data_IF_568652036265
#
_entry.id   IF_568652036265
#
_cell.length_a   1.000
_cell.length_b   1.000
_cell.length_c   1.000
_cell.angle_alpha   90.00
_cell.angle_beta   90.00
_cell.angle_gamma   90.00
#
_symmetry.space_group_name_H-M   'P 1'
#
loop_
_entity.id
_entity.type
_entity.pdbx_description
1 polymer ?
#
# COMPACT_ATOMS: atom_id res chain seq x y z
N UNK A 1 3.68 3.74 -36.55
CA UNK A 1 2.80 5.19 -36.42
C UNK A 1 1.44 5.16 -37.32
N UNK A 2 1.09 3.83 -37.55
CA UNK A 2 -0.02 3.98 -38.49
C UNK A 2 -1.24 3.50 -37.10
N UNK A 3 -0.83 2.81 -36.39
CA UNK A 3 -1.28 2.03 -35.00
C UNK A 3 -2.09 3.45 -33.68
N UNK A 4 -0.48 4.39 -33.47
CA UNK A 4 -0.92 5.43 -32.58
C UNK A 4 -1.75 6.55 -33.43
N UNK A 5 -2.52 6.04 -34.41
CA UNK A 5 -3.02 7.24 -34.80
C UNK A 5 -4.27 6.93 -34.78
N UNK A 6 -4.75 5.45 -34.67
CA UNK A 6 -5.65 4.83 -34.20
C UNK A 6 -6.40 5.45 -32.41
N UNK A 7 -5.60 4.87 -32.19
CA UNK A 7 -5.24 5.43 -30.69
C UNK A 7 -6.34 6.95 -30.42
N UNK A 8 -5.39 7.86 -31.15
CA UNK A 8 -5.57 9.51 -30.89
C UNK A 8 -6.95 9.81 -31.45
N UNK A 9 -7.20 9.29 -32.87
CA UNK A 9 -8.63 9.24 -33.23
C UNK A 9 -10.19 8.84 -31.80
N UNK A 10 -9.45 7.69 -31.44
CA UNK A 10 -10.54 7.71 -30.53
C UNK A 10 -10.83 8.30 -29.17
N UNK A 11 -10.07 9.18 -29.22
CA UNK A 11 -9.96 10.35 -28.28
C UNK A 11 -10.35 11.77 -28.66
N UNK A 12 -10.37 11.68 -29.50
CA UNK A 12 -10.64 12.90 -30.14
C UNK A 12 -12.47 12.72 -31.27
N UNK A 13 -12.98 12.02 -31.15
CA UNK A 13 -14.08 11.97 -31.94
C UNK A 13 -15.38 12.33 -30.14
N UNK A 14 -15.69 12.91 -30.19
CA UNK A 14 -16.95 13.44 -29.49
C UNK A 14 -17.98 14.25 -30.54
N UNK A 15 -18.72 13.36 -30.90
CA UNK A 15 -19.68 13.10 -31.81
C UNK A 15 -20.77 13.24 -30.94
N UNK A 16 -21.25 14.09 -30.18
CA UNK A 16 -22.71 14.39 -29.90
C UNK A 16 -23.42 14.08 -30.83
N UNK A 17 -24.02 12.75 -31.35
CA UNK A 17 -25.11 12.17 -31.88
C UNK A 17 -25.79 11.77 -30.96
N UNK A 18 -27.68 12.37 -30.93
CA UNK A 18 -28.48 12.10 -29.75
C UNK A 18 -28.79 10.76 -30.07
N UNK A 19 -28.43 9.71 -29.25
CA UNK A 19 -28.38 8.82 -29.47
C UNK A 19 -29.66 8.33 -29.18
N UNK A 20 -30.31 6.96 -29.66
CA UNK A 20 -31.32 6.52 -29.30
C UNK A 20 -30.85 5.70 -27.78
N UNK A 21 -31.67 5.81 -26.54
CA UNK A 21 -31.10 5.27 -25.61
C UNK A 21 -31.05 3.78 -24.95
N UNK A 22 -29.78 3.25 -24.83
CA UNK A 22 -29.07 2.72 -24.05
C UNK A 22 -29.95 1.10 -24.50
N UNK A 23 -30.83 1.31 -24.24
CA UNK A 23 -32.00 0.16 -24.39
C UNK A 23 -31.96 -0.35 -25.91
N UNK A 24 -32.48 0.70 -26.41
CA UNK A 24 -32.61 0.53 -27.54
C UNK A 24 -31.87 -0.30 -28.56
N UNK A 25 -30.36 0.66 -28.66
CA UNK A 25 -28.96 -0.06 -29.56
C UNK A 25 -28.81 -1.62 -28.85
N UNK A 26 -29.18 -1.63 -27.58
CA UNK A 26 -28.86 -3.37 -26.90
C UNK A 26 -30.25 -3.98 -27.51
N UNK A 27 -31.11 -3.50 -27.90
CA UNK A 27 -32.02 -4.21 -28.27
C UNK A 27 -32.09 -4.53 -29.71
N UNK A 28 -31.96 -3.50 -30.53
CA UNK A 28 -31.77 -3.50 -32.13
C UNK A 28 -30.58 -4.02 -32.66
N UNK A 29 -29.43 -4.46 -32.22
CA UNK A 29 -28.19 -4.06 -32.60
C UNK A 29 -27.88 -4.53 -33.93
N UNK A 30 -26.59 -4.56 -34.66
CA UNK A 30 -26.27 -4.67 -36.14
C UNK A 30 -25.39 -5.80 -36.52
N UNK A 31 -24.02 -4.91 -35.34
CA UNK A 31 -22.63 -5.21 -35.40
C UNK A 31 -22.14 -5.20 -33.85
N UNK A 32 -21.08 -5.71 -33.73
CA UNK A 32 -20.64 -5.95 -32.54
C UNK A 32 -19.04 -5.85 -32.82
N UNK A 33 -17.58 -4.82 -32.43
CA UNK A 33 -16.62 -4.63 -32.49
C UNK A 33 -15.91 -4.53 -31.10
N UNK A 34 -14.95 -5.84 -31.19
CA UNK A 34 -14.00 -6.42 -29.88
C UNK A 34 -12.71 -6.06 -30.29
N UNK A 35 -12.32 -4.46 -29.28
CA UNK A 35 -10.78 -4.31 -29.85
C UNK A 35 -10.57 -4.92 -28.08
N UNK A 36 -9.07 -5.69 -28.48
CA UNK A 36 -8.18 -6.26 -27.35
C UNK A 36 -6.99 -5.90 -27.41
N UNK A 37 -6.10 -5.58 -26.72
CA UNK A 37 -4.87 -4.95 -26.40
C UNK A 37 -4.54 -5.34 -25.18
N UNK A 38 -2.73 -4.78 -25.28
CA UNK A 38 -2.18 -4.44 -24.36
C UNK A 38 -0.42 -4.21 -25.23
N UNK A 39 -0.37 -3.60 -23.81
CA UNK A 39 1.29 -2.66 -23.58
C UNK A 39 2.11 -2.88 -22.76
N UNK A 40 2.93 -3.67 -22.44
CA UNK A 40 3.85 -3.99 -21.66
C UNK A 40 4.95 -4.64 -21.97
N UNK A 41 5.49 -5.65 -20.95
CA UNK A 41 6.49 -6.47 -21.36
C UNK A 41 6.18 -7.37 -22.83
N UNK A 42 4.79 -7.85 -23.32
CA UNK A 42 4.46 -7.73 -24.43
C UNK A 42 3.64 -6.58 -25.32
N UNK A 43 3.60 -7.08 -26.31
CA UNK A 43 2.50 -6.10 -27.11
C UNK A 43 1.62 -7.20 -28.09
N UNK A 44 0.71 -6.94 -28.28
CA UNK A 44 -0.80 -7.31 -29.37
C UNK A 44 -1.46 -6.03 -29.11
N UNK A 45 -2.74 -6.41 -30.55
CA UNK A 45 -3.57 -6.05 -30.93
C UNK A 45 -4.36 -6.60 -31.87
N UNK A 46 -5.72 -6.62 -31.02
CA UNK A 46 -6.86 -7.46 -32.31
C UNK A 46 -7.71 -6.66 -31.96
N UNK A 47 -8.22 -6.80 -33.06
CA UNK A 47 -9.83 -6.46 -33.44
C UNK A 47 -10.52 -7.45 -33.94
N UNK A 48 -11.89 -7.25 -33.31
CA UNK A 48 -12.93 -8.81 -34.05
C UNK A 48 -14.46 -8.32 -34.21
N UNK A 49 -15.01 -7.99 -35.36
CA UNK A 49 -16.05 -7.90 -35.67
C UNK A 49 -17.16 -9.31 -35.69
N UNK A 50 -18.43 -9.24 -35.13
CA UNK A 50 -19.42 -9.85 -34.58
C UNK A 50 -20.98 -9.49 -35.55
N UNK A 51 -21.58 -9.58 -35.97
CA UNK A 51 -22.21 -9.55 -37.41
C UNK A 51 -23.99 -10.27 -36.46
N UNK A 52 -24.88 -9.75 -36.14
CA UNK A 52 -26.45 -10.19 -35.88
C UNK A 52 -26.81 -11.52 -36.74
N UNK A 53 -26.67 -11.56 -38.05
CA UNK A 53 -27.11 -12.19 -39.12
C UNK A 53 -26.68 -13.42 -39.03
N UNK A 54 -25.46 -13.50 -38.71
CA UNK A 54 -25.04 -14.70 -38.96
C UNK A 54 -23.34 -15.85 -37.75
N UNK A 55 -23.57 -14.53 -36.76
CA UNK A 55 -23.14 -14.78 -35.49
C UNK A 55 -21.51 -15.39 -35.11
N UNK A 56 -21.03 -15.10 -36.33
CA UNK A 56 -19.70 -15.10 -36.52
C UNK A 56 -18.57 -14.36 -36.18
N UNK A 57 -17.56 -14.71 -35.33
CA UNK A 57 -16.67 -13.93 -34.73
C UNK A 57 -15.56 -13.70 -35.68
N UNK A 58 -15.46 -12.63 -36.79
CA UNK A 58 -14.07 -13.08 -37.72
C UNK A 58 -12.82 -11.62 -37.59
N UNK A 59 -11.53 -11.91 -37.99
CA UNK A 59 -10.78 -10.82 -37.18
C UNK A 59 -11.12 -9.37 -38.48
N UNK A 60 -10.92 -8.78 -37.80
CA UNK A 60 -11.27 -7.11 -39.28
C UNK A 60 -10.08 -6.95 -39.90
N UNK A 61 -8.80 -7.70 -39.55
CA UNK A 61 -7.62 -7.29 -40.56
C UNK A 61 -7.38 -8.39 -41.51
N UNK A 62 -8.30 -9.91 -40.83
CA UNK A 62 -7.78 -10.80 -41.68
C UNK A 62 -9.37 -11.51 -42.11
N UNK A 63 -10.47 -11.04 -43.88
CA UNK A 63 -11.71 -11.83 -43.32
C UNK A 63 -11.58 -13.26 -43.53
N UNK A 64 -10.88 -13.70 -44.41
CA UNK A 64 -10.78 -14.94 -44.56
C UNK A 64 -10.09 -15.67 -43.44
N UNK A 65 -9.86 -15.17 -41.70
CA UNK A 65 -9.67 -16.54 -40.60
C UNK A 65 -10.96 -16.34 -39.84
N UNK A 66 -11.53 -17.40 -40.16
CA UNK A 66 -12.45 -17.78 -39.65
C UNK A 66 -12.14 -18.06 -38.38
N UNK A 67 -13.01 -17.37 -37.28
CA UNK A 67 -11.94 -17.19 -35.69
C UNK A 67 -13.15 -17.80 -35.18
N UNK A 68 -13.87 -17.95 -34.87
CA UNK A 68 -15.58 -18.76 -34.13
C UNK A 68 -16.54 -18.63 -34.49
N UNK A 69 -17.88 -19.68 -34.09
CA UNK A 69 -18.76 -19.46 -34.02
C UNK A 69 -19.48 -19.47 -32.59
N UNK A 70 -19.99 -18.10 -32.86
CA UNK A 70 -20.77 -17.52 -31.20
C UNK A 70 -22.33 -18.06 -30.59
N UNK A 71 -22.35 -18.71 -29.72
CA UNK A 71 -23.73 -18.86 -29.22
C UNK A 71 -24.85 -17.86 -29.05
N UNK A 72 -25.55 -17.40 -29.75
CA UNK A 72 -26.60 -16.25 -29.26
C UNK A 72 -26.86 -16.42 -28.07
N UNK A 73 -26.99 -16.94 -27.67
CA UNK A 73 -27.58 -16.85 -25.77
C UNK A 73 -26.67 -16.00 -25.29
N UNK A 74 -25.20 -16.14 -25.99
CA UNK A 74 -23.84 -15.83 -25.13
C UNK A 74 -23.76 -13.84 -25.13
N UNK A 75 -24.37 -13.93 -26.42
CA UNK A 75 -24.57 -11.88 -26.68
C UNK A 75 -25.56 -11.83 -26.03
N UNK A 76 -27.22 -12.61 -25.91
CA UNK A 76 -27.97 -11.80 -25.47
C UNK A 76 -28.03 -12.16 -24.06
N UNK A 77 -27.42 -12.46 -23.24
CA UNK A 77 -26.76 -12.57 -21.49
C UNK A 77 -25.62 -11.43 -21.69
N UNK A 78 -24.66 -10.74 -22.49
CA UNK A 78 -24.09 -10.28 -22.59
C UNK A 78 -24.73 -8.38 -22.91
N UNK A 79 -25.38 -8.46 -23.59
CA UNK A 79 -26.36 -7.38 -24.19
C UNK A 79 -27.70 -7.41 -23.12
N UNK A 80 -27.77 -7.87 -22.03
CA UNK A 80 -28.74 -7.91 -21.10
C UNK A 80 -28.18 -7.46 -19.74
N UNK A 81 -27.06 -7.84 -19.62
CA UNK A 81 -26.18 -7.91 -18.78
C UNK A 81 -25.38 -6.11 -18.81
N UNK A 82 -25.26 -5.53 -19.93
CA UNK A 82 -25.22 -3.76 -20.17
C UNK A 82 -26.62 -3.14 -19.76
N UNK A 83 -27.27 -3.56 -19.97
CA UNK A 83 -29.11 -3.19 -19.59
C UNK A 83 -29.12 -3.18 -17.96
N UNK A 84 -28.21 -3.38 -17.07
CA UNK A 84 -28.44 -3.73 -15.84
C UNK A 84 -27.46 -2.31 -14.84
N UNK A 85 -28.28 -1.07 -14.58
CA UNK A 85 -27.79 -0.24 -13.97
C UNK A 85 -26.58 -0.68 -12.57
N UNK A 86 -26.26 -1.82 -11.96
CA UNK A 86 -25.98 -2.33 -11.15
C UNK A 86 -24.29 -1.53 -10.71
N UNK A 87 -24.74 -0.41 -10.04
CA UNK A 87 -23.85 0.07 -9.41
C UNK A 87 -23.56 -0.34 -8.11
N UNK A 88 -22.92 -1.68 -7.60
CA UNK A 88 -22.74 -2.52 -6.78
C UNK A 88 -21.61 -1.60 -5.94
N UNK A 89 -21.34 -0.54 -5.77
CA UNK A 89 -20.03 0.09 -5.45
C UNK A 89 -20.23 -0.68 -3.58
N UNK A 90 -21.08 -0.32 -3.47
CA UNK A 90 -21.34 -0.41 -1.60
C UNK A 90 -21.10 -2.00 -1.33
N UNK A 91 -21.11 -2.82 -2.02
CA UNK A 91 -20.59 -4.45 -1.87
C UNK A 91 -19.49 -4.84 -2.98
N UNK A 92 -18.58 -4.42 -2.72
CA UNK A 92 -17.07 -4.80 -3.29
C UNK A 92 -16.58 -6.31 -3.94
N UNK A 93 -17.00 -7.20 -2.75
CA UNK A 93 -17.29 -8.56 -3.02
C UNK A 93 -18.22 -8.91 -4.20
N UNK A 94 -19.92 -8.32 -4.18
CA UNK A 94 -20.75 -8.78 -5.03
C UNK A 94 -20.46 -8.58 -6.40
N UNK A 95 -19.24 -7.24 -6.41
CA UNK A 95 -19.10 -6.42 -8.27
C UNK A 95 -17.85 -7.79 -8.94
N UNK A 96 -17.76 -8.75 -7.68
CA UNK A 96 -16.75 -10.03 -8.20
C UNK A 96 -17.62 -11.43 -8.57
N UNK A 97 -19.13 -10.97 -8.13
CA UNK A 97 -19.82 -12.36 -8.18
C UNK A 97 -19.73 -13.63 -6.98
N UNK A 98 -19.14 -12.42 -5.90
CA UNK A 98 -18.96 -13.25 -4.76
C UNK A 98 -19.92 -12.63 -3.32
N UNK A 99 -19.66 -13.60 -2.30
CA UNK A 99 -20.92 -12.77 -0.77
C UNK A 99 -19.91 -13.37 -0.20
N UNK A 100 -20.64 -13.48 1.11
CA UNK A 100 -20.38 -13.72 2.57
C UNK A 100 -19.81 -14.97 2.59
N UNK A 101 -21.32 -16.19 2.49
CA UNK A 101 -21.18 -17.33 2.14
C UNK A 101 -19.98 -18.31 1.39
N UNK A 102 -19.84 -17.69 0.07
CA UNK A 102 -18.51 -18.01 -0.61
C UNK A 102 -17.01 -17.65 0.27
N UNK A 103 -17.50 -17.03 0.81
CA UNK A 103 -16.23 -16.61 2.19
C UNK A 103 -15.75 -17.51 2.91
N UNK A 104 -16.48 -17.92 3.50
CA UNK A 104 -17.08 -18.77 4.94
C UNK A 104 -16.65 -20.04 4.56
N UNK A 105 -17.24 -20.73 3.36
CA UNK A 105 -17.22 -22.09 2.57
C UNK A 105 -15.66 -22.26 2.45
N UNK A 106 -15.24 -21.19 1.87
CA UNK A 106 -13.75 -21.21 0.98
C UNK A 106 -12.70 -20.82 1.39
N UNK A 107 -12.87 -20.04 2.93
CA UNK A 107 -11.13 -19.33 3.35
C UNK A 107 -10.28 -20.30 3.61
N UNK A 108 -10.79 -21.70 3.81
CA UNK A 108 -9.27 -22.37 4.31
C UNK A 108 -8.60 -22.69 2.95
N UNK A 109 -9.44 -23.32 1.64
CA UNK A 109 -8.57 -23.26 0.69
C UNK A 109 -8.20 -22.20 -0.23
N UNK A 110 -9.21 -21.14 -0.05
CA UNK A 110 -7.76 -20.33 -0.63
C UNK A 110 -6.66 -19.57 0.10
N UNK A 111 -6.80 -19.78 0.94
CA UNK A 111 -5.49 -20.08 2.53
C UNK A 111 -4.46 -20.79 1.57
N UNK A 112 -4.82 -22.08 1.77
CA UNK A 112 -4.00 -22.76 1.43
C UNK A 112 -3.18 -22.66 -0.43
N UNK A 113 -4.54 -22.81 -1.11
CA UNK A 113 -4.19 -22.35 -2.23
C UNK A 113 -3.14 -21.51 -2.70
N UNK A 114 -3.32 -20.17 -1.79
CA UNK A 114 -1.94 -19.11 -1.85
C UNK A 114 -0.94 -19.54 -0.98
N UNK A 115 -0.49 -19.79 -0.46
CA UNK A 115 0.83 -20.18 0.04
C UNK A 115 1.20 -21.93 -0.23
N UNK A 116 0.68 -22.49 -1.31
CA UNK A 116 1.66 -22.82 -1.91
C UNK A 116 1.66 -24.43 -0.79
N UNK A 117 3.11 -24.47 -0.90
CA UNK A 117 3.76 -25.83 -0.27
C UNK A 117 4.43 -25.57 0.85
N UNK A 118 4.01 -24.01 1.13
CA UNK A 118 4.44 -22.93 2.96
C UNK A 118 3.98 -23.65 3.98
N UNK A 119 4.77 -23.97 5.00
CA UNK A 119 4.37 -25.06 6.32
C UNK A 119 4.01 -23.32 7.39
N UNK A 120 2.93 -22.28 7.18
CA UNK A 120 2.97 -21.31 8.39
C UNK A 120 2.00 -22.46 9.62
N UNK A 121 2.32 -21.75 10.75
CA UNK A 121 2.28 -22.39 11.86
C UNK A 121 0.44 -21.93 11.67
N UNK A 122 -0.35 -23.24 12.56
CA UNK A 122 -1.81 -22.74 12.78
C UNK A 122 -1.71 -21.77 13.49
N UNK A 123 -1.28 -20.78 14.52
CA UNK A 123 -2.03 -19.34 14.93
C UNK A 123 -2.12 -18.69 13.61
N UNK A 124 -0.99 -18.50 12.73
CA UNK A 124 -0.82 -17.84 11.72
C UNK A 124 -2.35 -17.97 11.01
N UNK A 125 -2.43 -19.50 10.45
CA UNK A 125 -3.31 -20.10 9.60
C UNK A 125 -5.30 -19.64 10.31
N UNK A 126 -5.20 -19.74 11.61
CA UNK A 126 -6.14 -18.97 11.98
C UNK A 126 -6.85 -17.61 12.14
N UNK A 127 -5.41 -16.97 12.05
CA UNK A 127 -5.36 -15.69 12.36
C UNK A 127 -5.92 -15.17 10.53
N UNK A 128 -5.68 -15.44 9.45
CA UNK A 128 -5.37 -16.09 7.69
C UNK A 128 -7.34 -16.43 7.64
N UNK A 129 -7.64 -17.60 8.05
CA UNK A 129 -9.00 -17.78 7.62
C UNK A 129 -10.12 -17.34 8.10
N UNK A 130 -9.71 -16.90 9.79
CA UNK A 130 -10.84 -15.65 10.55
C UNK A 130 -11.08 -14.43 9.58
N UNK A 131 -9.81 -13.78 9.28
CA UNK A 131 -9.09 -12.86 8.43
C UNK A 131 -10.18 -12.81 7.18
N UNK A 132 -10.16 -13.85 6.48
CA UNK A 132 -11.19 -14.37 5.13
C UNK A 132 -12.69 -14.27 4.97
N UNK A 133 -12.57 -15.30 6.23
CA UNK A 133 -14.04 -15.15 7.19
C UNK A 133 -15.03 -13.79 7.52
N UNK A 134 -13.94 -12.68 7.44
CA UNK A 134 -14.67 -11.69 8.04
C UNK A 134 -14.61 -10.53 6.97
N UNK A 135 -16.35 -10.72 6.49
CA UNK A 135 -16.74 -9.76 5.43
C UNK A 135 -15.88 -8.56 5.30
N UNK A 136 -16.40 -7.79 6.43
CA UNK A 136 -16.03 -6.26 6.46
C UNK A 136 -14.00 -6.08 6.25
N UNK A 137 -13.83 -7.03 6.97
CA UNK A 137 -12.29 -7.04 6.04
C UNK A 137 -11.62 -7.04 5.02
N UNK A 138 -12.61 -7.98 4.58
CA UNK A 138 -12.32 -8.29 3.05
C UNK A 138 -12.84 -7.33 2.01
N UNK A 139 -13.77 -6.40 2.26
CA UNK A 139 -14.32 -5.74 1.42
C UNK A 139 -13.22 -4.45 1.29
N UNK A 140 -12.48 -3.99 1.99
CA UNK A 140 -11.13 -3.26 1.48
C UNK A 140 -10.57 -3.78 0.82
N UNK A 141 -9.82 -5.69 0.78
CA UNK A 141 -9.01 -6.03 -0.16
C UNK A 141 -9.80 -6.25 -1.42
N UNK A 142 -11.22 -7.00 -1.62
CA UNK A 142 -11.90 -6.76 -2.78
C UNK A 142 -11.71 -5.28 -3.84
N UNK A 143 -12.08 -4.53 -2.95
CA UNK A 143 -11.88 -2.74 -2.95
C UNK A 143 -10.73 -2.38 -3.64
N UNK A 144 -9.68 -2.71 -3.27
CA UNK A 144 -8.45 -2.54 -3.69
C UNK A 144 -7.75 -3.45 -4.62
N UNK A 145 -8.71 -3.72 -4.99
CA UNK A 145 -8.16 -5.25 -6.84
C UNK A 145 -9.44 -4.62 -8.06
N UNK A 146 -9.61 -2.96 -7.79
CA UNK A 146 -10.04 -2.28 -9.31
C UNK A 146 -8.51 -1.41 -9.60
N UNK A 147 -9.04 -1.12 -11.12
CA UNK A 147 -8.15 -0.15 -11.70
C UNK A 147 -6.81 -0.89 -11.68
N UNK A 148 -6.05 0.47 -11.92
CA UNK A 148 -4.51 0.50 -12.51
C UNK A 148 -3.59 1.09 -11.92
N UNK A 149 -2.60 0.29 -11.03
CA UNK A 149 -1.77 -0.03 -10.35
C UNK A 149 0.01 0.08 -10.76
N UNK A 150 0.01 -1.24 -11.38
CA UNK A 150 1.41 -1.63 -11.94
C UNK A 150 1.84 -0.10 -12.84
N UNK A 151 3.10 0.12 -13.31
CA UNK A 151 3.52 1.05 -14.28
C UNK A 151 4.21 0.72 -15.50
N UNK A 152 4.09 -0.81 -15.58
CA UNK A 152 4.36 -1.91 -16.87
C UNK A 152 3.51 -2.33 -17.45
N UNK A 153 2.23 -2.09 -17.22
CA UNK A 153 0.87 -3.23 -17.17
C UNK A 153 -0.18 -2.31 -18.10
N UNK A 154 -0.24 -2.68 -18.58
CA UNK A 154 -1.12 -2.04 -19.71
C UNK A 154 -2.61 -3.00 -20.78
N UNK A 155 -2.98 -2.92 -19.96
CA UNK A 155 -4.44 -3.63 -20.88
C UNK A 155 -5.37 -3.04 -21.17
N UNK A 156 -6.01 -3.31 -21.94
CA UNK A 156 -7.21 -2.43 -22.97
C UNK A 156 -8.02 -3.72 -23.45
N UNK A 157 -9.03 -3.54 -23.42
CA UNK A 157 -10.17 -4.34 -23.83
C UNK A 157 -11.72 -3.21 -24.13
N UNK A 158 -12.11 -3.38 -25.49
CA UNK A 158 -13.24 -2.00 -25.50
C UNK A 158 -14.30 -3.04 -26.39
N UNK A 159 -15.37 -3.02 -26.73
CA UNK A 159 -16.13 -3.55 -27.02
C UNK A 159 -17.43 -2.40 -27.40
N UNK A 160 -17.53 -1.56 -28.74
CA UNK A 160 -18.62 -1.34 -29.51
C UNK A 160 -19.93 -2.17 -29.96
N UNK A 161 -21.11 -1.39 -29.41
CA UNK A 161 -22.41 -2.37 -30.25
C UNK A 161 -23.00 -1.13 -30.94
N UNK A 162 -23.33 -1.61 -32.23
CA UNK A 162 -23.61 -0.62 -32.88
C UNK A 162 -25.04 -1.36 -33.57
N UNK A 163 -25.84 -0.19 -33.90
CA UNK A 163 -27.66 -0.03 -33.96
C UNK A 163 -27.39 0.69 -34.96
N UNK A 164 -28.24 0.77 -36.57
CA UNK A 164 -27.95 1.83 -37.57
C UNK A 164 -26.51 3.22 -37.29
N UNK A 165 -26.77 4.37 -37.02
CA UNK A 165 -25.53 5.24 -36.90
C UNK A 165 -25.60 5.64 -35.06
N UNK A 166 -26.50 4.69 -34.24
CA UNK A 166 -25.98 4.93 -32.56
C UNK A 166 -24.96 3.67 -32.51
N UNK A 167 -23.91 4.00 -31.49
CA UNK A 167 -22.76 2.99 -31.28
C UNK A 167 -22.61 2.94 -29.37
N UNK A 168 -22.77 1.92 -28.50
CA UNK A 168 -22.72 2.13 -27.05
C UNK A 168 -21.26 1.62 -27.02
N UNK A 169 -20.50 2.54 -27.03
CA UNK A 169 -18.94 2.15 -25.94
C UNK A 169 -18.89 1.77 -24.66
N UNK A 170 -18.18 0.64 -24.72
CA UNK A 170 -18.09 -0.14 -23.36
C UNK A 170 -16.48 -0.97 -23.16
N UNK A 171 -15.19 -0.15 -22.35
CA UNK A 171 -14.19 -0.49 -22.07
C UNK A 171 -13.67 -0.46 -20.34
N UNK A 172 -12.30 -1.08 -20.67
CA UNK A 172 -11.81 -1.19 -19.09
C UNK A 172 -10.34 -1.18 -19.60
N UNK A 173 -9.93 -0.74 -18.68
CA UNK A 173 -8.05 -0.57 -18.68
C UNK A 173 -7.44 -1.53 -17.29
N UNK A 174 -8.37 -1.78 -16.67
CA UNK A 174 -8.17 -2.82 -14.96
C UNK A 174 -6.99 -3.42 -15.43
N UNK A 175 -5.86 -3.60 -14.43
CA UNK A 175 -5.02 -4.29 -14.65
C UNK A 175 -5.46 -5.93 -13.90
N UNK A 176 -6.51 -5.75 -12.53
CA UNK A 176 -7.01 -6.93 -12.11
C UNK A 176 -7.48 -7.74 -12.66
N UNK A 177 -7.86 -9.14 -11.94
CA UNK A 177 -8.39 -10.18 -12.44
C UNK A 177 -10.34 -8.73 -12.72
N UNK A 178 -11.35 -9.51 -14.08
CA UNK A 178 -12.35 -9.28 -14.17
C UNK A 178 -12.06 -7.68 -14.87
N UNK A 179 -10.53 -6.87 -14.90
CA UNK A 179 -10.93 -5.82 -16.01
C UNK A 179 -11.52 -4.64 -14.91
N UNK A 180 -11.80 -4.79 -13.54
CA UNK A 180 -12.87 -3.79 -12.85
C UNK A 180 -11.99 -2.37 -12.92
N UNK A 181 -12.49 -0.75 -12.83
CA UNK A 181 -14.17 -1.14 -13.23
C UNK A 181 -13.86 -0.96 -15.38
N UNK A 182 -15.31 -0.82 -15.27
CA UNK A 182 -15.59 -1.32 -16.88
C UNK A 182 -16.20 0.59 -17.05
N UNK A 183 -15.96 0.70 -18.14
CA UNK A 183 -17.33 2.21 -18.21
C UNK A 183 -17.92 1.27 -19.37
N UNK A 184 -19.19 2.00 -19.49
CA UNK A 184 -20.31 2.11 -20.01
C UNK A 184 -21.46 3.22 -20.62
N UNK A 185 -21.34 3.70 -21.90
CA UNK A 185 -21.90 4.79 -21.59
C UNK A 185 -21.10 6.06 -21.16
N UNK A 186 -19.69 6.56 -20.64
CA UNK A 186 -19.11 6.64 -19.80
C UNK A 186 -19.12 6.84 -18.25
N UNK A 187 -20.29 5.86 -17.85
CA UNK A 187 -20.55 5.73 -16.66
C UNK A 187 -19.32 4.48 -16.26
N UNK A 188 -19.25 4.24 -14.76
CA UNK A 188 -18.39 3.36 -14.42
C UNK A 188 -19.22 1.85 -13.92
N UNK A 189 -19.10 0.83 -14.31
CA UNK A 189 -20.06 -0.15 -13.94
C UNK A 189 -19.12 -1.84 -13.28
N UNK A 190 -19.34 -2.12 -12.06
CA UNK A 190 -19.20 -3.10 -11.34
C UNK A 190 -19.50 -4.12 -11.45
N UNK A 191 -19.41 -4.69 -12.36
CA UNK A 191 -20.28 -6.48 -12.73
C UNK A 191 -19.44 -7.58 -13.39
N UNK A 192 -18.47 -8.65 -12.58
CA UNK A 192 -18.07 -9.69 -13.03
C UNK A 192 -18.95 -10.28 -14.58
N UNK A 193 -19.44 -10.02 -14.33
CA UNK A 193 -20.41 -11.06 -15.38
C UNK A 193 -20.31 -10.52 -16.78
N UNK A 194 -19.80 -8.98 -17.24
CA UNK A 194 -19.33 -8.21 -18.34
C UNK A 194 -18.24 -9.02 -18.79
N UNK A 195 -17.07 -8.64 -18.14
CA UNK A 195 -16.00 -9.10 -18.90
C UNK A 195 -15.85 -10.92 -18.99
N UNK A 196 -16.48 -11.21 -17.57
CA UNK A 196 -16.71 -13.07 -18.38
C UNK A 196 -16.97 -13.66 -19.66
N UNK A 197 -18.02 -12.49 -19.39
CA UNK A 197 -18.79 -13.14 -21.14
C UNK A 197 -18.27 -12.39 -22.31
N UNK A 198 -16.84 -11.39 -22.42
CA UNK A 198 -16.26 -10.48 -23.50
C UNK A 198 -15.01 -11.64 -23.48
N UNK A 199 -14.72 -12.62 -22.35
CA UNK A 199 -13.51 -13.67 -22.01
C UNK A 199 -14.20 -14.69 -22.98
N UNK A 200 -15.55 -14.91 -22.51
CA UNK A 200 -15.86 -16.53 -23.98
C UNK A 200 -16.42 -16.22 -25.54
N UNK A 201 -16.21 -14.59 -26.11
CA UNK A 201 -15.98 -14.21 -26.99
C UNK A 201 -14.30 -14.34 -27.84
N UNK A 202 -13.39 -13.91 -26.86
CA UNK A 202 -12.06 -14.01 -27.25
C UNK A 202 -11.68 -15.20 -27.52
N UNK A 203 -10.83 -15.57 -28.88
CA UNK A 203 -10.19 -16.67 -29.15
C UNK A 203 -9.06 -17.61 -28.37
N UNK A 204 -9.07 -18.59 -27.96
CA UNK A 204 -8.18 -19.67 -27.50
C UNK A 204 -6.46 -19.70 -28.02
N UNK A 205 -6.46 -19.59 -29.41
CA UNK A 205 -5.18 -19.47 -30.13
C UNK A 205 -4.68 -18.45 -30.02
N UNK A 206 -4.87 -16.84 -29.69
CA UNK A 206 -4.27 -15.40 -29.85
C UNK A 206 -4.18 -15.23 -28.30
N UNK A 207 -2.88 -14.16 -28.14
CA UNK A 207 -2.65 -13.62 -27.45
C UNK A 207 -3.52 -12.69 -26.93
N UNK A 208 -4.50 -12.93 -25.98
CA UNK A 208 -6.04 -11.69 -25.56
C UNK A 208 -5.71 -11.36 -24.13
N UNK A 209 -6.69 -10.81 -23.39
CA UNK A 209 -6.90 -10.52 -22.05
C UNK A 209 -7.73 -11.45 -21.55
N UNK A 210 -7.81 -12.27 -22.20
CA UNK A 210 -9.22 -13.32 -21.91
C UNK A 210 -9.00 -14.01 -20.73
N UNK A 211 -7.59 -14.70 -20.30
CA UNK A 211 -7.81 -15.31 -18.82
C UNK A 211 -7.89 -13.48 -17.68
N UNK A 212 -7.72 -12.40 -18.10
CA UNK A 212 -7.65 -11.62 -17.04
C UNK A 212 -9.21 -11.10 -16.58
N UNK A 213 -9.78 -10.83 -18.23
CA UNK A 213 -11.36 -11.18 -18.22
C UNK A 213 -12.39 -11.86 -17.53
N UNK A 214 -12.00 -12.85 -17.96
CA UNK A 214 -12.69 -14.53 -17.02
C UNK A 214 -12.42 -13.89 -15.93
N UNK A 215 -11.37 -13.63 -14.74
CA UNK A 215 -11.10 -13.64 -13.43
C UNK A 215 -10.19 -14.35 -13.48
N UNK A 216 -9.02 -15.05 -14.17
CA UNK A 216 -8.47 -15.86 -13.78
C UNK A 216 -7.35 -15.16 -13.00
N UNK A 217 -6.88 -16.32 -11.36
CA UNK A 217 -6.18 -15.77 -10.50
C UNK A 217 -6.85 -14.31 -9.52
N UNK A 218 -8.47 -14.51 -9.54
CA UNK A 218 -8.76 -13.56 -8.59
C UNK A 218 -8.90 -14.04 -7.22
N UNK A 219 -8.73 -15.24 -6.67
CA UNK A 219 -8.56 -15.41 -5.13
C UNK A 219 -7.01 -15.30 -5.08
N UNK A 220 -6.03 -16.03 -5.83
CA UNK A 220 -4.62 -15.68 -5.86
C UNK A 220 -5.12 -14.05 -5.48
N UNK A 221 -5.01 -12.60 -5.84
CA UNK A 221 -5.11 -11.50 -5.95
C UNK A 221 -5.75 -10.76 -4.48
N UNK A 222 -7.18 -11.46 -4.62
CA UNK A 222 -7.36 -11.33 -3.18
C UNK A 222 -6.93 -11.97 -1.32
N UNK A 223 -6.62 -12.92 -1.60
CA UNK A 223 -5.76 -13.61 -0.72
C UNK A 223 -4.38 -12.73 -0.45
N UNK A 224 -3.70 -11.78 -1.62
CA UNK A 224 -2.47 -11.02 -1.56
C UNK A 224 -2.96 -10.31 -1.23
N UNK A 225 -4.24 -9.53 -1.27
CA UNK A 225 -4.49 -8.36 -0.27
C UNK A 225 -4.44 -8.30 0.98
N UNK A 226 -5.57 -9.35 1.31
CA UNK A 226 -5.56 -10.10 2.36
C UNK A 226 -4.45 -10.50 3.38
N UNK A 227 -3.64 -10.54 2.89
CA UNK A 227 -1.96 -11.36 3.07
C UNK A 227 -1.29 -9.75 3.79
N UNK A 228 -1.69 -9.29 2.71
CA UNK A 228 -0.95 -7.66 3.28
C UNK A 228 -1.68 -6.76 4.48
N UNK A 229 -2.58 -7.36 4.51
CA UNK A 229 -3.78 -6.48 5.74
C UNK A 229 -2.79 -7.77 7.29
N UNK A 230 -2.31 -8.69 7.05
CA UNK A 230 -2.18 -9.54 8.37
C UNK A 230 -0.82 -9.68 8.18
N UNK A 231 -0.10 -8.88 7.66
CA UNK A 231 1.43 -9.10 7.37
C UNK A 231 2.19 -9.00 8.67
N UNK A 232 1.46 -8.14 9.15
CA UNK A 232 2.36 -7.14 10.93
C UNK A 232 1.85 -8.09 11.81
N UNK A 233 1.14 -8.74 11.62
CA UNK A 233 -0.01 -10.30 13.09
C UNK A 233 0.65 -11.17 12.68
N UNK A 234 1.57 -11.69 11.17
CA UNK A 234 2.48 -12.96 10.79
C UNK A 234 3.52 -12.60 11.28
N UNK A 235 4.18 -11.28 11.24
CA UNK A 235 6.16 -11.27 11.43
C UNK A 235 5.88 -10.88 12.70
N UNK A 236 4.73 -10.59 13.78
CA UNK A 236 4.82 -10.94 15.01
C UNK A 236 5.08 -11.78 15.86
N UNK A 237 3.91 -13.06 15.02
CA UNK A 237 3.97 -14.45 15.54
C UNK A 237 5.57 -14.61 14.91
N UNK A 238 5.88 -14.96 14.20
CA UNK A 238 7.30 -15.12 12.97
C UNK A 238 8.36 -15.34 14.51
N UNK A 239 8.44 -13.68 15.02
CA UNK A 239 9.26 -13.24 15.79
C UNK A 239 9.17 -13.58 17.16
N UNK A 240 8.09 -13.73 17.89
CA UNK A 240 7.40 -13.98 18.88
C UNK A 240 8.13 -15.90 18.98
N UNK A 241 7.90 -16.37 18.20
CA UNK A 241 7.97 -17.94 17.83
C UNK A 241 9.35 -18.24 17.73
N UNK A 242 10.66 -17.78 17.27
CA UNK A 242 11.55 -17.58 16.78
C UNK A 242 13.03 -16.68 18.06
N UNK A 243 11.96 -15.85 19.35
CA UNK A 243 12.80 -15.86 20.03
C UNK A 243 11.96 -15.63 21.45
N UNK A 244 11.30 -16.27 21.82
CA UNK A 244 10.32 -16.56 22.58
C UNK A 244 10.70 -15.49 24.18
N UNK A 245 12.02 -16.32 24.54
CA UNK A 245 12.71 -15.76 26.04
C UNK A 245 13.04 -14.38 26.07
N UNK A 246 13.36 -13.58 24.22
CA UNK A 246 13.38 -11.96 24.48
C UNK A 246 11.95 -11.82 24.97
N UNK A 247 10.94 -12.43 24.08
CA UNK A 247 9.48 -11.64 24.27
C UNK A 247 9.02 -12.17 25.85
N UNK A 248 9.27 -13.07 26.56
CA UNK A 248 8.63 -13.23 27.96
C UNK A 248 9.75 -12.05 28.96
N UNK A 249 10.90 -12.06 28.57
CA UNK A 249 11.52 -11.14 29.36
C UNK A 249 11.05 -9.27 29.19
N UNK A 250 10.50 -8.86 27.73
CA UNK A 250 10.06 -7.95 27.52
C UNK A 250 8.54 -7.42 28.81
N UNK A 251 8.03 -8.49 27.95
CA UNK A 251 6.32 -8.38 28.78
C UNK A 251 6.39 -8.29 29.93
N UNK A 252 7.60 -8.48 30.62
CA UNK A 252 7.65 -8.10 32.58
C UNK A 252 7.73 -6.74 32.58
N UNK A 253 7.97 -5.84 31.77
CA UNK A 253 8.08 -4.25 31.62
C UNK A 253 7.04 -3.57 30.78
N UNK A 254 6.72 -4.02 29.15
CA UNK A 254 7.00 -3.38 28.37
C UNK A 254 5.45 -4.27 27.87
N UNK A 255 4.34 -3.48 27.22
CA UNK A 255 4.02 -3.84 25.84
C UNK A 255 4.60 -3.69 25.07
N UNK A 256 4.49 -5.09 23.96
CA UNK A 256 4.89 -5.08 23.15
C UNK A 256 3.75 -4.81 21.95
N UNK A 257 3.75 -3.84 20.85
CA UNK A 257 3.17 -3.11 20.24
C UNK A 257 3.13 -4.06 18.67
N UNK A 258 4.32 -4.21 18.38
CA UNK A 258 4.94 -4.87 17.28
C UNK A 258 6.05 -5.02 17.51
N UNK A 259 6.28 -6.31 16.63
CA UNK A 259 7.63 -7.41 16.45
C UNK A 259 7.89 -7.57 14.86
N UNK A 260 8.78 -7.50 13.89
CA UNK A 260 9.07 -8.53 12.66
C UNK A 260 10.64 -8.22 12.65
N UNK A 261 10.66 -9.64 11.77
CA UNK A 261 12.25 -9.60 10.96
C UNK A 261 11.96 -9.52 9.94
N UNK A 262 13.05 -8.39 9.77
CA UNK A 262 13.14 -7.60 8.36
C UNK A 262 15.10 -7.06 8.51
N UNK A 263 15.12 -7.03 7.27
CA UNK A 263 16.48 -5.74 6.58
C UNK A 263 16.12 -4.76 6.76
N UNK A 264 16.91 -3.92 7.65
CA UNK A 264 16.69 -2.26 7.63
C UNK A 264 18.17 -1.64 6.87
N UNK A 265 17.25 -0.94 6.19
CA UNK A 265 18.61 0.38 6.12
C UNK A 265 17.29 1.77 6.67
N UNK A 266 18.68 2.47 7.88
CA UNK A 266 18.42 3.27 8.40
C UNK A 266 19.04 4.43 8.69
N UNK A 267 19.51 5.24 8.84
CA UNK A 267 19.99 6.36 9.33
C UNK A 267 21.09 6.16 10.61
N UNK A 268 20.30 4.92 11.70
CA UNK A 268 20.32 4.50 12.78
C UNK A 268 21.08 2.99 12.93
N UNK A 269 21.33 2.10 11.54
CA UNK A 269 21.24 1.28 11.28
C UNK A 269 22.74 0.52 10.42
N UNK A 270 22.40 1.65 9.53
CA UNK A 270 23.45 1.89 7.79
C UNK A 270 23.75 0.67 7.58
N UNK A 271 23.94 0.71 6.45
CA UNK A 271 24.77 -0.03 5.28
C UNK A 271 23.65 0.03 4.01
N UNK A 272 24.50 0.05 2.65
CA UNK A 272 24.11 0.15 1.05
C UNK A 272 23.15 -0.93 1.12
N UNK A 273 23.18 -2.08 1.93
CA UNK A 273 22.23 -3.62 1.77
C UNK A 273 21.94 -3.58 2.95
N UNK A 274 20.35 -3.54 3.18
CA UNK A 274 19.62 -4.08 4.51
C UNK A 274 20.02 -5.12 4.73
N UNK A 275 20.25 -5.24 6.76
CA UNK A 275 20.90 -6.14 7.28
C UNK A 275 19.78 -6.52 8.17
N UNK A 276 19.61 -7.54 8.34
CA UNK A 276 18.77 -8.69 9.05
C UNK A 276 18.47 -7.94 10.49
N UNK A 277 17.62 -7.53 11.20
CA UNK A 277 17.70 -7.63 12.02
C UNK A 277 16.29 -7.94 12.87
N UNK A 278 15.93 -7.95 14.54
CA UNK A 278 14.42 -7.84 14.45
C UNK A 278 14.85 -6.16 15.03
N UNK A 279 13.01 -5.69 14.61
CA UNK A 279 12.70 -4.24 15.45
C UNK A 279 11.36 -4.95 16.17
N UNK A 280 11.55 -3.91 17.19
CA UNK A 280 10.19 -3.91 18.53
C UNK A 280 9.28 -2.43 18.47
N UNK A 281 8.83 -2.35 18.52
CA UNK A 281 7.50 -1.23 19.31
C UNK A 281 7.45 -1.59 20.63
N UNK A 282 7.72 -0.72 21.22
CA UNK A 282 7.44 -1.35 22.83
C UNK A 282 6.99 0.09 23.37
N UNK A 283 5.77 -0.14 24.42
CA UNK A 283 5.30 0.80 25.65
C UNK A 283 5.65 0.17 26.90
N UNK A 284 6.42 0.95 27.45
CA UNK A 284 6.05 0.92 28.91
C UNK A 284 5.11 1.74 29.90
N UNK A 285 4.06 1.01 30.30
CA UNK A 285 2.76 0.95 30.57
C UNK A 285 3.19 2.53 31.85
N UNK A 286 3.81 2.73 32.81
CA UNK A 286 4.21 3.50 33.37
C UNK A 286 4.36 4.87 32.55
N UNK A 287 4.79 5.15 31.01
CA UNK A 287 4.63 6.22 30.18
C UNK A 287 3.25 6.57 29.44
N UNK A 288 3.31 7.87 29.26
CA UNK A 288 2.17 8.47 28.40
C UNK A 288 1.89 7.33 26.87
N UNK A 289 0.92 7.76 26.27
CA UNK A 289 0.66 6.46 25.63
C UNK A 289 1.17 7.47 24.34
N UNK A 290 1.45 8.76 24.17
CA UNK A 290 2.01 8.73 22.94
C UNK A 290 3.92 9.26 23.00
N UNK A 291 4.12 8.24 23.71
CA UNK A 291 5.38 7.90 24.09
C UNK A 291 5.68 6.41 23.79
N UNK A 292 6.31 5.85 22.89
CA UNK A 292 6.58 4.78 21.76
C UNK A 292 8.35 4.52 22.31
N UNK A 293 8.50 3.50 22.10
CA UNK A 293 10.17 2.93 22.52
C UNK A 293 10.16 2.13 20.78
N UNK A 294 11.11 2.50 20.20
CA UNK A 294 11.78 1.76 18.87
C UNK A 294 13.28 0.70 19.31
N UNK A 295 13.13 -0.46 19.46
CA UNK A 295 14.36 -1.38 19.65
C UNK A 295 14.52 -2.10 18.62
N UNK A 296 16.06 -1.66 17.98
CA UNK A 296 16.24 -2.51 17.29
C UNK A 296 17.53 -3.61 17.20
N UNK A 297 17.64 -4.79 17.06
CA UNK A 297 18.66 -5.84 17.48
C UNK A 297 18.99 -6.29 16.77
N UNK A 298 20.49 -6.77 16.44
CA UNK A 298 21.15 -7.18 14.80
C UNK A 298 22.65 -6.53 14.56
N UNK A 299 22.99 -7.41 13.60
CA UNK A 299 24.36 -7.58 12.81
C UNK A 299 25.39 -8.42 13.39
N UNK A 300 25.94 -9.31 12.20
CA UNK A 300 26.34 -10.37 12.24
C UNK A 300 25.97 -11.90 12.44
N UNK A 301 24.96 -12.04 12.03
CA UNK A 301 24.94 -13.25 12.12
C UNK A 301 23.70 -13.97 13.36
N UNK A 302 24.34 -12.79 14.53
CA UNK A 302 23.20 -12.97 15.28
C UNK A 302 22.62 -11.86 16.04
N UNK A 303 21.37 -11.98 16.42
CA UNK A 303 20.80 -10.91 17.38
C UNK A 303 21.61 -10.99 18.60
N UNK A 304 21.50 -9.34 18.70
CA UNK A 304 22.09 -8.55 20.16
C UNK A 304 21.24 -9.19 21.31
N UNK A 305 21.53 -9.14 22.45
CA UNK A 305 21.10 -9.39 23.95
C UNK A 305 20.73 -7.97 23.68
N UNK A 306 18.79 -8.36 24.58
CA UNK A 306 18.32 -7.47 24.63
C UNK A 306 18.63 -6.68 26.52
N UNK A 307 19.52 -7.37 27.22
CA UNK A 307 19.90 -6.70 28.30
C UNK A 307 20.06 -5.56 28.81
N UNK A 308 21.27 -5.02 27.69
CA UNK A 308 21.37 -3.81 27.59
C UNK A 308 20.39 -2.69 27.53
N UNK A 309 19.59 -2.85 26.71
CA UNK A 309 18.45 -1.84 26.79
C UNK A 309 17.60 -2.00 28.32
N UNK A 310 17.25 -3.14 28.70
CA UNK A 310 16.58 -3.43 29.72
C UNK A 310 17.57 -2.38 31.41
N UNK A 311 18.94 -2.88 31.05
CA UNK A 311 19.56 -2.20 32.37
C UNK A 311 19.70 -0.85 31.93
N UNK A 312 19.64 -0.27 30.81
CA UNK A 312 19.69 1.13 30.68
C UNK A 312 18.51 1.50 30.85
N UNK A 313 17.39 1.33 30.60
CA UNK A 313 15.46 1.70 30.75
C UNK A 313 15.35 2.71 31.80
N UNK A 314 15.81 2.70 33.32
CA UNK A 314 14.95 3.73 33.95
C UNK A 314 16.40 5.12 34.26
N UNK A 315 17.33 4.77 34.24
CA UNK A 315 18.22 5.82 33.80
C UNK A 315 17.81 6.57 32.75
N UNK A 316 17.59 6.38 31.44
CA UNK A 316 17.39 6.68 30.10
C UNK A 316 15.95 7.37 30.16
N UNK A 317 14.96 7.23 30.88
CA UNK A 317 13.61 7.90 31.07
C UNK A 317 13.81 8.82 32.57
N UNK A 318 14.92 8.25 33.28
CA UNK A 318 15.54 9.46 34.02
C UNK A 318 15.51 11.07 33.35
N UNK A 319 16.85 10.83 32.56
CA UNK A 319 17.18 12.23 31.73
C UNK A 319 15.98 12.53 30.80
N UNK A 320 15.28 11.85 30.74
CA UNK A 320 14.07 12.12 29.66
C UNK A 320 13.28 13.10 30.64
N UNK A 321 12.95 13.43 31.69
CA UNK A 321 11.84 13.69 32.60
C UNK A 321 11.73 14.62 32.56
N UNK A 322 13.23 15.40 32.82
CA UNK A 322 13.39 16.41 33.05
C UNK A 322 13.44 17.86 31.45
N UNK A 323 13.70 17.08 30.48
CA UNK A 323 13.80 17.42 28.86
C UNK A 323 12.60 18.40 28.69
N UNK A 324 12.68 19.26 27.83
CA UNK A 324 11.35 20.40 27.54
C UNK A 324 11.09 19.27 26.06
N UNK A 325 11.55 19.29 24.80
CA UNK A 325 10.90 18.24 24.32
C UNK A 325 10.35 17.41 24.83
N UNK A 326 10.80 16.76 25.50
CA UNK A 326 9.72 14.98 26.30
C UNK A 326 9.03 15.52 26.96
N UNK A 327 8.70 16.74 27.64
CA UNK A 327 7.72 17.37 28.11
C UNK A 327 6.73 17.70 27.34
N UNK A 328 6.87 18.64 26.21
CA UNK A 328 6.07 19.31 25.47
C UNK A 328 5.45 17.89 25.10
N UNK A 329 6.30 17.10 24.40
CA UNK A 329 5.23 15.74 23.82
C UNK A 329 4.48 15.24 24.87
N UNK A 330 4.74 14.97 25.83
CA UNK A 330 3.72 14.16 26.70
C UNK A 330 2.53 15.07 27.21
N UNK A 331 2.82 16.58 27.28
CA UNK A 331 1.41 17.69 27.43
C UNK A 331 0.78 17.89 25.96
N UNK A 332 1.11 17.28 25.03
CA UNK A 332 0.57 17.43 24.12
C UNK A 332 -0.22 16.36 23.02
N UNK A 333 -1.78 16.06 23.04
CA UNK A 333 -2.01 14.88 22.81
C UNK A 333 -2.04 14.47 21.35
N UNK A 334 -1.67 15.63 20.38
CA UNK A 334 -1.82 15.75 18.72
C UNK A 334 -0.15 14.99 18.86
N UNK A 335 0.59 15.56 19.65
CA UNK A 335 2.41 14.61 19.41
C UNK A 335 2.87 13.55 19.63
N UNK A 336 3.71 13.12 18.81
CA UNK A 336 4.02 11.78 19.08
C UNK A 336 5.45 11.77 19.37
N UNK A 337 5.79 10.93 20.57
CA UNK A 337 7.76 10.86 20.80
C UNK A 337 7.87 9.27 20.53
N UNK A 338 9.18 9.40 20.27
CA UNK A 338 9.68 8.16 19.86
C UNK A 338 11.27 8.07 20.64
N UNK A 339 11.44 7.03 21.59
CA UNK A 339 12.77 6.93 21.77
C UNK A 339 13.73 5.26 20.92
N UNK A 340 14.67 5.93 21.08
CA UNK A 340 15.35 4.95 19.55
C UNK A 340 16.20 4.38 20.49
N UNK A 341 16.41 2.97 20.32
CA UNK A 341 17.50 1.87 21.05
C UNK A 341 18.62 0.87 19.56
N UNK A 342 19.03 1.19 19.63
CA UNK A 342 19.80 0.47 18.15
C UNK A 342 20.82 -0.47 18.98
N UNK A 343 20.45 -1.97 19.35
CA UNK A 343 21.62 -3.01 20.06
C UNK A 343 21.90 -2.47 21.40
N UNK A 344 22.76 -1.42 21.77
CA UNK A 344 23.49 -1.28 22.90
C UNK A 344 23.22 0.42 23.82
N UNK A 345 22.62 1.28 22.69
CA UNK A 345 22.71 2.31 22.93
C UNK A 345 21.76 3.11 22.07
N UNK A 346 21.14 4.33 23.00
CA UNK A 346 20.01 5.20 22.26
C UNK A 346 20.24 5.86 20.75
N UNK A 347 21.55 6.61 21.27
CA UNK A 347 22.38 6.88 20.03
C UNK A 347 23.16 6.20 19.62
N UNK A 348 22.75 5.67 18.55
CA UNK A 348 23.55 4.33 17.73
C UNK A 348 24.93 4.87 17.42
N UNK A 349 25.51 3.81 17.02
CA UNK A 349 27.33 3.79 16.48
C UNK A 349 26.88 5.32 14.86
N UNK A 350 25.99 4.35 14.33
CA UNK A 350 25.64 4.81 12.59
C UNK A 350 24.73 6.21 13.06
N UNK A 351 24.07 6.51 14.01
CA UNK A 351 23.46 7.34 14.01
C UNK A 351 24.39 8.74 14.43
N UNK A 352 25.50 8.62 15.14
CA UNK A 352 26.85 9.35 15.39
C UNK A 352 27.22 9.63 14.21
N UNK A 353 27.61 8.61 13.42
CA UNK A 353 28.99 8.99 12.28
C UNK A 353 27.72 9.83 11.16
N UNK A 354 26.95 9.09 10.80
CA UNK A 354 25.93 10.05 10.51
C UNK A 354 25.59 12.01 10.19
N UNK A 355 25.36 11.85 11.72
CA UNK A 355 25.10 13.50 12.44
C UNK A 355 26.45 14.27 12.21
N UNK A 356 27.43 13.34 12.31
CA UNK A 356 29.17 13.80 12.11
C UNK A 356 29.11 14.35 11.25
N UNK A 357 28.60 13.62 10.12
CA UNK A 357 28.66 13.85 8.58
C UNK A 357 28.00 15.00 7.92
N UNK A 358 26.67 15.60 8.70
CA UNK A 358 25.49 16.56 8.36
C UNK A 358 26.17 17.12 8.99
N UNK A 359 26.76 17.74 10.44
CA UNK A 359 27.51 18.73 11.04
C UNK A 359 28.81 19.66 9.97
N UNK A 360 29.47 18.62 9.71
CA UNK A 360 30.57 18.86 8.62
C UNK A 360 30.18 19.27 7.31
N UNK A 361 28.85 19.05 6.62
CA UNK A 361 27.86 19.52 5.74
C UNK A 361 27.66 20.74 5.97
N UNK A 362 27.37 21.11 7.21
CA UNK A 362 26.86 22.54 7.50
C UNK A 362 27.87 23.24 7.69
N UNK A 363 28.80 23.14 7.67
CA UNK A 363 30.11 24.19 7.66
C UNK A 363 30.56 23.84 9.58
N UNK A 364 29.45 23.27 10.50
CA UNK A 364 30.18 23.72 11.75
C UNK A 364 31.35 22.64 11.72
N UNK A 365 31.93 22.93 12.82
CA UNK A 365 32.93 22.03 13.92
C UNK A 365 32.96 20.98 14.89
N UNK A 366 33.27 19.74 13.79
CA UNK A 366 32.50 18.23 14.43
C UNK A 366 33.28 18.37 15.99
N UNK A 367 34.15 19.04 16.28
CA UNK A 367 34.72 19.38 17.86
C UNK A 367 34.15 19.58 19.05
N UNK A 368 32.90 20.39 18.41
CA UNK A 368 31.88 21.09 19.36
C UNK A 368 30.60 19.89 19.88
N UNK A 369 30.64 18.57 19.12
CA UNK A 369 30.42 17.43 19.56
C UNK A 369 31.22 16.24 20.13
N UNK A 370 32.51 16.06 20.06
CA UNK A 370 33.64 15.10 20.27
C UNK A 370 33.77 14.47 21.74
N UNK A 371 33.27 13.41 21.80
CA UNK A 371 32.84 12.97 23.45
C UNK A 371 32.26 12.87 24.17
N UNK A 372 31.28 13.87 23.65
CA UNK A 372 29.74 14.59 24.24
C UNK A 372 28.42 13.52 23.96
N UNK A 373 28.87 12.79 22.66
CA UNK A 373 27.56 12.39 22.11
C UNK A 373 27.55 10.38 22.56
N UNK A 374 28.53 10.68 24.24
CA UNK A 374 28.65 9.06 24.75
C UNK A 374 27.32 9.00 25.37
N UNK A 375 26.93 7.95 25.25
CA UNK A 375 25.44 7.96 25.88
C UNK A 375 24.36 8.89 25.83
N UNK A 376 24.32 9.57 25.20
CA UNK A 376 23.11 10.32 23.91
C UNK A 376 22.17 9.69 23.94
N UNK A 377 21.17 10.21 24.09
CA UNK A 377 19.56 9.98 23.66
C UNK A 377 19.38 10.49 22.24
N UNK A 378 18.64 9.54 21.80
CA UNK A 378 17.91 10.12 19.98
C UNK A 378 16.56 9.54 19.91
N UNK A 379 16.27 10.67 20.11
CA UNK A 379 14.46 11.06 20.03
C UNK A 379 14.02 11.30 18.43
N UNK A 380 12.81 11.01 18.50
CA UNK A 380 12.32 11.70 16.96
C UNK A 380 10.94 12.35 17.86
N UNK A 381 10.26 13.57 17.11
CA UNK A 381 8.84 13.88 17.43
C UNK A 381 8.22 14.25 16.16
N UNK A 382 7.03 13.57 16.29
CA UNK A 382 6.19 14.04 15.29
C UNK A 382 4.91 15.02 16.01
N UNK A 383 4.43 15.51 14.91
CA UNK A 383 3.22 16.45 15.61
C UNK A 383 2.29 16.32 14.36
N UNK A 384 0.76 16.58 14.59
CA UNK A 384 -0.02 16.37 13.58
C UNK A 384 -1.11 17.72 13.84
N UNK A 385 -1.29 18.65 13.19
CA UNK A 385 -2.50 18.98 12.89
C UNK A 385 -3.38 19.21 11.80
N UNK A 386 -4.33 18.77 11.70
CA UNK A 386 -5.17 18.22 10.67
C UNK A 386 -4.54 17.40 9.54
N UNK A 387 -4.48 17.34 8.83
CA UNK A 387 -3.77 16.63 7.59
C UNK A 387 -2.47 16.93 7.54
N UNK A 388 -2.03 18.47 8.19
CA UNK A 388 -0.53 18.63 7.95
C UNK A 388 0.31 17.53 8.99
N UNK A 389 1.17 17.39 8.93
CA UNK A 389 2.49 16.53 9.71
C UNK A 389 4.03 17.72 9.83
N UNK A 390 4.46 17.56 11.07
CA UNK A 390 5.67 17.97 11.67
C UNK A 390 6.42 16.86 11.69
N UNK A 391 7.89 16.96 11.65
CA UNK A 391 8.84 16.22 12.53
C UNK A 391 9.68 16.54 12.80
N UNK A 392 10.60 15.74 13.75
CA UNK A 392 12.24 16.14 14.17
C UNK A 392 12.87 15.46 14.63
N UNK A 393 14.50 15.63 14.60
CA UNK A 393 15.03 14.58 15.27
C UNK A 393 15.62 14.97 16.69
N UNK A 394 16.35 14.59 17.68
CA UNK A 394 16.78 15.16 18.35
C UNK A 394 18.13 14.39 18.99
N UNK A 395 18.72 14.95 19.73
CA UNK A 395 19.88 14.64 20.41
C UNK A 395 19.78 15.34 21.67
N UNK A 396 19.46 14.14 22.80
CA UNK A 396 19.40 14.60 24.42
C UNK A 396 21.34 14.25 24.70
N UNK A 397 22.04 15.41 25.07
CA UNK A 397 23.12 15.27 25.73
C UNK A 397 23.45 14.73 27.15
N UNK A 398 24.11 14.12 27.39
CA UNK A 398 24.41 13.75 29.32
C UNK A 398 24.33 15.01 29.81
N UNK A 399 24.89 16.66 29.74
CA UNK A 399 24.59 17.94 30.61
C UNK A 399 23.20 18.26 30.10
N UNK A 400 22.15 17.90 30.00
CA UNK A 400 21.44 18.33 29.45
C UNK A 400 21.22 18.88 28.29
N UNK A 401 22.31 19.47 27.16
CA UNK A 401 22.52 20.14 26.21
C UNK A 401 21.20 19.82 24.97
N UNK A 402 20.84 20.07 23.95
CA UNK A 402 19.43 19.91 23.58
C UNK A 402 20.18 20.17 21.79
N UNK A 403 19.86 19.25 21.19
CA UNK A 403 20.48 19.41 19.53
C UNK A 403 19.26 18.41 18.49
N UNK A 404 19.17 19.65 17.87
CA UNK A 404 18.50 19.89 16.66
C UNK A 404 19.46 19.07 15.95
N UNK A 405 18.78 18.07 15.09
CA UNK A 405 19.57 17.26 14.44
C UNK A 405 18.41 17.37 12.95
N UNK A 406 17.44 17.00 12.87
CA UNK A 406 16.76 17.14 10.98
C UNK A 406 15.43 17.50 12.07
N UNK A 407 14.78 19.15 11.29
CA UNK A 407 13.43 18.94 10.74
C UNK A 407 12.61 19.49 9.70
N UNK A 408 11.61 19.15 9.98
CA UNK A 408 10.71 19.13 8.19
C UNK A 408 8.94 19.38 8.87
N UNK A 409 8.35 20.28 8.20
CA UNK A 409 7.22 21.15 8.67
C UNK A 409 7.25 22.34 8.86
N UNK A 410 6.27 23.14 9.42
CA UNK A 410 6.36 24.49 10.38
C UNK A 410 5.72 24.88 11.57
N UNK A 411 5.19 23.79 12.18
CA UNK A 411 4.14 24.01 13.53
C UNK A 411 4.87 23.34 14.51
N UNK A 412 5.74 22.73 14.29
CA UNK A 412 6.30 21.51 15.34
C UNK A 412 6.76 22.53 16.60
N UNK A 413 6.47 22.84 17.78
CA UNK A 413 6.62 22.98 19.13
C UNK A 413 6.65 24.15 18.88
N UNK A 414 5.64 25.07 18.09
CA UNK A 414 5.80 26.65 17.87
C UNK A 414 7.33 26.99 17.83
N UNK A 415 8.38 26.68 17.42
CA UNK A 415 9.52 26.80 17.19
C UNK A 415 10.04 28.29 16.60
N UNK A 416 10.79 28.90 17.12
CA UNK A 416 10.87 30.04 16.57
C UNK A 416 11.46 30.15 15.12
N UNK A 417 10.47 31.54 14.01
CA UNK A 417 10.65 31.39 12.84
C UNK A 417 12.36 31.04 12.23
N UNK A 418 13.28 32.12 12.94
CA UNK A 418 14.63 31.55 12.78
C UNK A 418 15.55 30.28 12.84
N UNK A 419 14.65 29.05 13.45
CA UNK A 419 15.03 27.79 14.10
C UNK A 419 14.49 26.96 12.76
N UNK A 420 12.87 27.18 12.17
CA UNK A 420 12.43 26.68 10.78
C UNK A 420 12.36 26.87 9.86
N UNK A 421 13.22 28.42 9.57
CA UNK A 421 13.77 28.89 8.19
C UNK A 421 14.43 27.23 7.50
N UNK A 422 15.20 26.64 8.12
CA UNK A 422 15.83 25.82 7.68
C UNK A 422 15.06 24.62 7.65
N UNK A 423 14.76 23.75 7.12
CA UNK A 423 14.52 22.69 6.62
C UNK A 423 15.27 21.15 6.53
N UNK A 424 15.06 20.60 6.65
CA UNK A 424 15.96 19.19 6.30
C UNK A 424 17.16 18.61 7.61
N UNK A 425 18.62 18.83 7.01
CA UNK A 425 19.31 18.44 8.52
C UNK A 425 19.61 19.86 9.13
N UNK A 426 19.57 20.05 10.04
CA UNK A 426 20.12 21.59 10.85
C UNK A 426 21.10 21.17 11.67
N UNK A 427 21.24 20.41 12.44
CA UNK A 427 22.49 20.22 13.45
C UNK A 427 22.78 21.39 14.42
N UNK A 428 21.66 21.98 15.01
CA UNK A 428 21.49 22.85 16.20
C UNK A 428 21.87 22.85 17.21
N UNK A 429 22.34 23.75 18.28
CA UNK A 429 22.00 23.15 19.55
C UNK A 429 21.17 24.62 19.85
N UNK A 430 20.11 24.09 20.70
CA UNK A 430 18.91 24.89 21.14
C UNK A 430 18.94 24.72 22.40
N UNK A 431 18.47 26.18 22.77
CA UNK A 431 18.55 26.59 24.31
C UNK A 431 17.29 25.75 24.86
N UNK A 432 17.01 26.10 25.73
CA UNK A 432 15.58 25.41 26.79
C UNK A 432 14.68 26.48 26.84
N UNK A 433 15.83 27.85 26.92
CA UNK A 433 14.72 29.10 26.63
C UNK A 433 14.08 29.32 25.37
N UNK A 434 14.96 28.61 24.06
CA UNK A 434 14.30 29.40 23.16
C UNK A 434 12.84 27.70 23.13
N UNK A 435 13.05 26.75 23.55
CA UNK A 435 11.41 26.08 23.82
C UNK A 435 10.23 26.73 24.67
N UNK A 436 10.94 27.19 25.29
CA UNK A 436 9.79 27.83 26.52
C UNK A 436 9.11 28.71 25.92
N UNK A 437 9.82 29.23 25.33
CA UNK A 437 9.13 31.03 24.52
C UNK A 437 8.64 30.74 23.37
N UNK A 438 7.92 29.63 23.17
CA UNK A 438 7.41 28.56 21.74
C UNK A 438 6.07 28.50 22.49
N UNK A 439 4.92 30.16 22.46
CA UNK A 439 3.26 29.89 22.94
C UNK A 439 2.94 29.16 21.72
N UNK A 440 1.80 28.55 22.45
CA UNK A 440 0.94 27.55 21.74
C UNK A 440 0.17 28.36 21.31
N UNK A 441 -0.04 29.06 19.66
CA UNK A 441 -1.06 29.80 19.30
C UNK A 441 -2.53 29.28 19.37
N UNK A 442 -2.91 29.70 20.01
CA UNK A 442 -4.46 29.22 20.26
C UNK A 442 -4.81 28.95 19.05
#
# INVERSE_FOLDING_TARGET
MKFLISILLLLTSSFVCYSQGKESIISNWDKIILQDSYWGWGQYGNEFQLHRENYLLTSTNHEDSLTRSINPELINELLGSLKSDTLIQYDPLRMFGRDSLWLIHNAQQLWISYLGKRDESAEIDSIAVNTIRNYEKVKMAAWRMQGSHWTDDYPFTHLAVISGDDTLHIYSEGQYPYMMPWKVADQYVYNARIPSLIAQLLPDNLKTNKSRLAGERFEYFLIDKIHGQIRDSIQFIKAKRRYPRKFDILKRKFSILDAQLTTMSSIEWGGWFGSPCLELELRDKRQPKNIKISVVLGRRGKLHSIRPFLSKWESLIQQLNDNPVYRYTVQHETSYGEIHFVNRRSLSGEAKRAFLEDVKEKGQKKGNFRGRLKGAIFYELEEAMGEKRSFSRWIFLKDGTLVLWQFNGGFLMNLPSEIIAEKGYVCRIISAEDIRKAKPED
#
